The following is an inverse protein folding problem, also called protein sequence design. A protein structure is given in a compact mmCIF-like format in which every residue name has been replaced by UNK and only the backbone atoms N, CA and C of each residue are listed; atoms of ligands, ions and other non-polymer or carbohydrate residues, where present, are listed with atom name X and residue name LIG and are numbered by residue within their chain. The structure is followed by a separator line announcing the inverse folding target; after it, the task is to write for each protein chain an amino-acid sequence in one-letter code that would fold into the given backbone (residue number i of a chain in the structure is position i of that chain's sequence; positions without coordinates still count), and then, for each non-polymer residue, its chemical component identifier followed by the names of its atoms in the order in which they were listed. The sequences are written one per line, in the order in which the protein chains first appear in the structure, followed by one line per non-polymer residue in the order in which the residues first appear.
data_IF_163367713320
#
_entry.id   IF_163367713320
#
_cell.length_a   1.000
_cell.length_b   1.000
_cell.length_c   1.000
_cell.angle_alpha   90.00
_cell.angle_beta   90.00
_cell.angle_gamma   90.00
#
_symmetry.space_group_name_H-M   'P 1'
#
loop_
_entity.id
_entity.type
_entity.pdbx_description
1 polymer ?
#
# COMPACT_ATOMS: atom_id res chain seq x y z
N UNK A 1 12.78 4.25 24.24
CA UNK A 1 11.68 4.99 23.44
C UNK A 1 12.89 6.65 23.36
N UNK A 2 13.11 7.23 21.92
CA UNK A 2 13.79 8.18 21.41
C UNK A 2 12.96 9.62 21.35
N UNK A 3 13.52 10.47 21.33
CA UNK A 3 12.80 11.65 20.82
C UNK A 3 11.97 11.69 19.70
N UNK A 4 11.96 11.30 18.87
CA UNK A 4 11.37 11.12 17.47
C UNK A 4 10.59 10.09 17.02
N UNK A 5 10.92 8.88 17.84
CA UNK A 5 9.72 7.86 18.18
C UNK A 5 8.33 8.32 18.97
N UNK A 6 9.03 9.21 20.33
CA UNK A 6 7.13 9.56 21.00
C UNK A 6 6.83 11.20 20.06
N UNK A 7 7.59 11.90 19.51
CA UNK A 7 7.16 13.30 18.49
C UNK A 7 5.81 12.37 17.11
N UNK A 8 6.44 10.89 16.63
CA UNK A 8 5.49 10.22 15.87
C UNK A 8 4.22 9.81 15.98
N UNK A 9 4.71 9.41 17.44
CA UNK A 9 3.31 8.52 18.63
C UNK A 9 1.90 9.72 18.49
N UNK A 10 2.67 11.01 19.05
CA UNK A 10 1.78 11.91 19.47
C UNK A 10 1.02 12.72 18.19
N UNK A 11 1.72 12.59 16.80
CA UNK A 11 0.88 13.38 16.11
C UNK A 11 0.21 11.97 15.11
N UNK A 12 0.41 10.42 15.49
CA UNK A 12 -0.77 9.74 14.74
C UNK A 12 -1.93 9.79 15.92
N UNK A 13 -1.80 10.03 17.10
CA UNK A 13 -3.07 10.37 18.03
C UNK A 13 -3.63 11.42 17.84
N UNK A 14 -3.45 12.19 16.60
CA UNK A 14 -3.86 13.35 16.16
C UNK A 14 -4.70 13.71 14.67
N UNK A 15 -3.92 12.52 14.27
CA UNK A 15 -4.36 12.88 12.87
C UNK A 15 -5.98 11.63 12.06
N UNK A 16 -5.96 11.47 10.71
CA UNK A 16 -7.42 11.50 10.79
C UNK A 16 -7.01 9.46 10.79
N UNK A 17 -7.61 8.63 10.79
CA UNK A 17 -7.53 7.01 10.48
C UNK A 17 -6.50 6.97 9.42
N UNK A 18 -6.80 7.12 8.14
CA UNK A 18 -6.41 6.83 7.08
C UNK A 18 -4.44 7.67 6.89
N UNK A 19 -4.76 8.61 7.20
CA UNK A 19 -3.02 9.05 7.84
C UNK A 19 -2.12 8.79 9.00
N UNK A 20 -3.16 7.98 9.75
CA UNK A 20 -2.48 7.11 10.90
C UNK A 20 -1.91 5.92 10.37
N UNK A 21 -2.59 5.33 9.14
CA UNK A 21 -2.37 3.99 8.69
C UNK A 21 -1.53 4.40 7.65
N UNK A 22 -1.12 4.46 7.22
CA UNK A 22 0.01 5.18 5.49
C UNK A 22 1.06 5.92 5.84
N UNK A 23 2.17 5.61 5.70
CA UNK A 23 3.21 6.49 5.04
C UNK A 23 3.21 8.04 4.04
N UNK A 24 1.87 8.46 4.73
CA UNK A 24 0.97 10.03 3.97
C UNK A 24 1.65 10.53 4.57
N UNK A 25 2.21 10.93 5.51
CA UNK A 25 2.87 12.25 6.35
C UNK A 25 3.16 13.56 5.53
N UNK A 26 3.11 14.65 5.15
CA UNK A 26 3.42 15.53 4.49
C UNK A 26 3.23 15.61 2.70
N UNK A 27 2.69 14.65 2.42
CA UNK A 27 1.85 14.76 1.52
C UNK A 27 0.72 15.09 1.09
N UNK A 28 -0.18 15.21 -0.01
CA UNK A 28 -1.33 15.84 -0.61
C UNK A 28 -2.52 14.23 -0.21
N UNK A 29 -1.90 13.21 0.09
CA UNK A 29 -2.56 11.75 0.61
C UNK A 29 -2.90 12.07 2.05
N UNK A 30 -2.39 13.00 3.10
CA UNK A 30 -2.95 12.88 4.41
C UNK A 30 -4.03 13.48 4.59
N UNK A 31 -4.32 14.63 3.66
CA UNK A 31 -5.50 15.26 3.72
C UNK A 31 -6.77 14.75 2.93
N UNK A 32 -8.02 14.73 3.79
CA UNK A 32 -9.43 14.14 3.34
C UNK A 32 -9.53 14.72 1.97
N UNK A 33 -10.36 13.53 1.23
CA UNK A 33 -10.34 14.08 0.01
C UNK A 33 -11.43 15.24 -0.79
N UNK A 34 -11.09 16.09 -0.88
CA UNK A 34 -12.05 17.18 -1.03
C UNK A 34 -13.12 16.79 -1.94
N UNK A 35 -14.50 17.68 -2.45
CA UNK A 35 -15.59 17.71 -3.01
C UNK A 35 -14.76 17.56 -4.64
N UNK A 36 -14.08 18.55 -5.24
CA UNK A 36 -13.22 18.86 -6.70
C UNK A 36 -12.80 17.48 -6.76
N UNK A 37 -11.70 17.01 -5.69
CA UNK A 37 -10.79 15.67 -5.70
C UNK A 37 -12.49 14.85 -6.08
N UNK A 38 -13.03 14.61 -5.30
CA UNK A 38 -13.66 13.24 -5.47
C UNK A 38 -14.88 13.73 -6.76
N UNK A 39 -14.65 14.41 -7.71
CA UNK A 39 -15.38 14.96 -9.02
C UNK A 39 -14.56 14.28 -9.95
N UNK A 40 -13.36 15.09 -9.94
CA UNK A 40 -12.17 14.37 -10.66
C UNK A 40 -11.95 12.95 -10.87
N UNK A 41 -12.23 12.21 -9.48
CA UNK A 41 -12.13 10.98 -9.60
C UNK A 41 -13.34 9.55 -10.10
N UNK A 42 -14.39 10.62 -9.86
CA UNK A 42 -15.86 10.19 -10.68
C UNK A 42 -15.71 10.10 -12.32
N UNK A 43 -14.85 11.54 -12.12
CA UNK A 43 -15.08 11.86 -13.57
C UNK A 43 -13.98 10.70 -14.68
N UNK A 44 -12.65 10.08 -13.66
CA UNK A 44 -11.82 9.69 -14.10
C UNK A 44 -12.72 7.94 -14.49
N UNK A 45 -13.04 7.27 -13.30
CA UNK A 45 -13.66 6.22 -13.13
C UNK A 45 -14.93 6.22 -14.53
N UNK A 46 -15.79 6.89 -14.87
CA UNK A 46 -16.56 7.19 -15.89
C UNK A 46 -15.67 7.45 -17.19
N UNK A 47 -14.43 7.80 -17.31
CA UNK A 47 -13.83 7.78 -18.45
C UNK A 47 -12.98 6.17 -18.64
N UNK A 48 -13.47 5.59 -18.14
CA UNK A 48 -12.77 4.19 -18.17
C UNK A 48 -13.93 3.12 -18.65
N UNK A 49 -15.21 3.45 -18.51
CA UNK A 49 -16.62 2.61 -18.81
C UNK A 49 -16.36 2.11 -19.85
N UNK A 50 -16.07 3.07 -21.03
CA UNK A 50 -15.64 2.50 -22.77
C UNK A 50 -14.81 1.84 -22.91
N UNK A 51 -13.65 1.39 -21.87
CA UNK A 51 -12.98 0.42 -22.08
C UNK A 51 -13.10 -0.85 -21.23
N UNK A 52 -14.31 -1.38 -21.31
CA UNK A 52 -14.98 -2.27 -21.23
C UNK A 52 -14.20 -4.08 -21.74
N UNK A 53 -13.97 -3.57 -23.14
CA UNK A 53 -13.13 -4.54 -23.95
C UNK A 53 -11.51 -4.86 -23.33
N UNK A 54 -10.94 -3.95 -23.17
CA UNK A 54 -9.59 -3.89 -22.62
C UNK A 54 -9.55 -4.25 -20.67
N UNK A 55 -10.62 -3.79 -20.50
CA UNK A 55 -10.66 -4.58 -18.80
C UNK A 55 -11.05 -5.82 -18.66
N UNK A 56 -11.97 -6.62 -19.50
CA UNK A 56 -12.56 -7.99 -19.96
C UNK A 56 -10.89 -8.80 -20.20
N UNK A 57 -10.19 -8.00 -21.15
CA UNK A 57 -8.85 -8.43 -21.97
C UNK A 57 -7.91 -8.76 -21.08
N UNK A 58 -7.42 -8.20 -19.73
CA UNK A 58 -7.06 -7.77 -18.59
C UNK A 58 -7.15 -8.76 -17.55
N UNK A 59 -8.80 -9.27 -17.27
CA UNK A 59 -9.29 -9.93 -16.60
C UNK A 59 -8.82 -11.67 -17.11
N UNK A 60 -8.88 -11.46 -18.23
CA UNK A 60 -9.18 -13.13 -18.82
C UNK A 60 -7.91 -13.87 -18.45
N UNK A 61 -6.44 -13.19 -17.91
CA UNK A 61 -5.69 -13.86 -17.28
C UNK A 61 -4.84 -12.83 -15.88
N UNK A 62 -5.67 -14.12 -15.25
CA UNK A 62 -5.73 -13.44 -13.27
C UNK A 62 -4.31 -13.21 -12.79
N UNK A 63 -3.27 -13.95 -13.22
CA UNK A 63 -1.80 -13.84 -12.84
C UNK A 63 -1.11 -13.01 -13.71
N UNK A 64 -1.27 -12.92 -14.94
CA UNK A 64 -0.71 -11.64 -15.38
C UNK A 64 -1.34 -10.00 -14.87
N UNK A 65 -2.77 -10.00 -14.80
CA UNK A 65 -3.08 -8.97 -14.57
C UNK A 65 -2.53 -8.76 -12.39
N UNK A 66 -2.55 -9.86 -11.96
CA UNK A 66 -1.89 -9.86 -10.37
C UNK A 66 -0.07 -8.95 -10.73
N UNK A 67 0.75 -9.26 -11.59
CA UNK A 67 1.90 -9.38 -12.06
C UNK A 67 1.68 -7.93 -12.39
N UNK A 68 0.92 -7.56 -13.26
CA UNK A 68 1.26 -6.18 -13.96
C UNK A 68 0.70 -5.01 -12.56
N UNK A 69 0.00 -5.87 -11.89
CA UNK A 69 -0.41 -4.52 -10.73
C UNK A 69 0.36 -4.16 -9.92
N UNK A 70 0.98 -5.92 -9.33
CA UNK A 70 2.34 -5.18 -8.90
C UNK A 70 3.53 -4.45 -9.08
N UNK A 71 3.76 -4.59 -10.68
CA UNK A 71 4.35 -3.47 -11.17
C UNK A 71 4.37 -2.32 -10.84
N UNK A 72 2.85 -2.26 -11.33
CA UNK A 72 2.17 -0.43 -10.78
C UNK A 72 2.49 0.23 -9.28
N UNK A 73 2.24 -0.82 -8.49
CA UNK A 73 1.75 -0.54 -7.32
C UNK A 73 3.69 -0.37 -6.72
N UNK A 74 4.55 -0.75 -7.30
CA UNK A 74 5.65 -0.76 -7.22
C UNK A 74 6.31 0.86 -7.40
N UNK A 75 5.48 1.91 -8.13
CA UNK A 75 6.44 2.92 -8.55
C UNK A 75 6.18 3.82 -7.55
N UNK A 76 7.22 4.15 -6.80
CA UNK A 76 7.27 5.24 -5.86
C UNK A 76 6.09 6.39 -5.39
N UNK A 77 5.44 6.66 -6.83
CA UNK A 77 4.13 7.82 -6.60
C UNK A 77 3.32 6.87 -5.23
N UNK A 78 3.48 5.73 -5.48
CA UNK A 78 2.52 4.93 -3.96
C UNK A 78 3.24 4.39 -3.01
N UNK A 79 4.33 4.90 -2.52
CA UNK A 79 5.26 5.35 -1.41
C UNK A 79 4.13 6.24 -0.21
N UNK A 80 3.94 6.74 -0.54
CA UNK A 80 2.69 7.47 0.39
C UNK A 80 1.97 6.26 0.99
N UNK A 81 0.90 5.34 0.20
CA UNK A 81 0.51 4.45 0.57
C UNK A 81 0.94 2.96 1.52
N UNK A 82 2.20 3.18 1.34
CA UNK A 82 2.53 2.07 2.47
C UNK A 82 2.19 2.04 3.99
N UNK A 83 2.24 0.75 4.67
CA UNK A 83 1.45 1.12 5.92
C UNK A 83 3.02 1.72 6.84
N UNK A 84 2.41 2.46 8.02
CA UNK A 84 3.34 2.63 8.69
C UNK A 84 3.55 2.23 10.19
N UNK A 85 5.00 2.79 10.65
CA UNK A 85 5.54 1.67 11.31
C UNK A 85 4.79 0.92 11.79
N UNK A 86 4.11 2.16 12.81
CA UNK A 86 3.53 1.37 14.09
C UNK A 86 2.28 -0.16 13.25
N UNK A 87 2.18 -0.15 12.52
CA UNK A 87 1.29 -1.03 11.83
C UNK A 87 2.29 -2.21 11.16
N UNK A 88 3.88 -2.22 10.94
CA UNK A 88 4.39 -3.22 10.84
C UNK A 88 4.78 -3.72 12.15
N UNK A 89 5.14 -2.61 13.16
CA UNK A 89 5.78 -3.36 14.57
C UNK A 89 4.60 -3.91 14.88
N UNK A 90 3.46 -4.12 14.78
CA UNK A 90 2.39 -5.00 15.34
C UNK A 90 2.38 -6.45 14.19
N UNK A 91 2.82 -5.95 13.35
CA UNK A 91 2.96 -6.99 12.60
C UNK A 91 4.21 -8.30 13.00
N UNK A 92 5.37 -7.45 13.12
CA UNK A 92 6.55 -7.64 13.93
C UNK A 92 6.28 -8.71 15.31
N UNK A 93 5.27 -7.98 16.11
CA UNK A 93 5.70 -8.35 17.10
C UNK A 93 4.56 -10.10 16.96
N UNK A 94 3.65 -9.97 16.20
CA UNK A 94 2.63 -11.12 16.24
C UNK A 94 3.20 -11.87 15.59
N UNK A 95 4.16 -12.00 14.44
CA UNK A 95 4.31 -12.74 13.60
C UNK A 95 5.96 -13.63 13.28
N UNK A 96 6.69 -12.17 14.17
CA UNK A 96 8.46 -12.72 14.19
C UNK A 96 9.10 -11.35 13.09
N UNK A 97 9.79 -11.44 13.08
CA UNK A 97 11.17 -11.03 11.74
C UNK A 97 10.13 -12.34 10.49
N UNK A 98 10.42 -11.21 9.51
CA UNK A 98 10.00 -12.19 8.15
C UNK A 98 10.75 -12.97 7.78
N UNK A 99 10.56 -14.24 7.25
CA UNK A 99 11.90 -15.30 7.14
C UNK A 99 12.40 -15.21 5.85
N UNK A 100 14.24 -15.00 5.89
CA UNK A 100 15.11 -14.94 4.89
C UNK A 100 15.39 -16.11 4.74
N UNK A 101 15.38 -16.47 3.08
CA UNK A 101 15.21 -17.69 2.87
C UNK A 101 16.32 -17.39 1.44
N UNK A 102 17.83 -18.20 1.34
CA UNK A 102 18.31 -18.34 -0.10
C UNK A 102 18.05 -19.17 -1.21
N UNK A 103 16.87 -19.68 -1.28
CA UNK A 103 16.35 -20.35 -2.19
C UNK A 103 14.80 -19.93 -2.46
N UNK A 104 15.10 -19.58 -3.91
CA UNK A 104 13.72 -18.97 -4.49
C UNK A 104 12.51 -19.47 -4.76
N UNK A 105 12.70 -21.34 -4.55
CA UNK A 105 11.37 -21.51 -4.50
C UNK A 105 10.67 -21.90 -3.22
N UNK A 106 11.00 -21.34 -2.28
CA UNK A 106 10.99 -21.08 -0.76
C UNK A 106 9.62 -20.63 -0.70
N UNK A 107 8.55 -21.04 -0.41
CA UNK A 107 7.37 -20.22 0.08
C UNK A 107 7.32 -19.10 1.15
N UNK A 108 8.29 -19.63 2.51
CA UNK A 108 8.17 -19.08 3.61
C UNK A 108 8.04 -17.48 3.74
N UNK A 109 8.56 -16.74 2.66
CA UNK A 109 8.35 -15.14 3.09
C UNK A 109 7.20 -14.58 2.33
N UNK A 110 7.08 -15.37 1.10
CA UNK A 110 5.33 -15.50 0.25
C UNK A 110 4.12 -15.73 1.81
N UNK A 111 4.09 -16.92 2.25
CA UNK A 111 2.81 -17.06 3.25
C UNK A 111 3.51 -16.43 4.38
N UNK A 112 4.59 -15.71 4.50
CA UNK A 112 4.49 -14.75 5.75
C UNK A 112 3.73 -13.58 5.30
N UNK A 113 4.02 -13.14 4.24
CA UNK A 113 3.06 -12.16 3.67
C UNK A 113 1.98 -12.05 3.73
N UNK A 114 1.51 -13.56 3.26
CA UNK A 114 0.15 -13.73 3.36
C UNK A 114 -0.61 -13.31 4.72
N UNK A 115 -0.15 -13.67 5.52
CA UNK A 115 -0.81 -14.11 6.63
C UNK A 115 -0.64 -12.69 7.34
N UNK A 116 0.49 -11.85 7.19
CA UNK A 116 0.62 -10.21 7.39
C UNK A 116 -0.23 -9.58 6.87
N UNK A 117 -0.56 -9.20 5.84
CA UNK A 117 -1.63 -8.75 4.67
C UNK A 117 -3.35 -8.90 5.54
N UNK A 118 -3.53 -10.58 5.69
CA UNK A 118 -4.91 -11.04 6.03
C UNK A 118 -5.18 -10.19 7.22
N UNK A 119 -4.01 -10.58 7.98
CA UNK A 119 -4.36 -10.05 9.51
C UNK A 119 -4.56 -8.50 9.76
N UNK A 120 -3.98 -7.48 9.09
CA UNK A 120 -3.78 -6.08 8.49
C UNK A 120 -5.16 -5.87 7.88
N UNK A 121 -5.73 -6.67 6.88
CA UNK A 121 -6.12 -5.85 5.71
C UNK A 121 -7.63 -6.19 6.30
N UNK A 122 -8.33 -5.64 7.58
CA UNK A 122 -9.58 -5.06 8.01
C UNK A 122 -10.47 -4.78 7.18
N UNK A 123 -11.35 -5.22 7.19
CA UNK A 123 -12.98 -4.26 6.44
C UNK A 123 -12.90 -2.75 6.54
N UNK A 124 -12.38 -2.49 7.39
CA UNK A 124 -11.51 -0.96 7.40
C UNK A 124 -10.86 -0.08 6.88
N UNK A 125 -9.65 -1.39 6.79
CA UNK A 125 -8.12 -0.69 6.21
C UNK A 125 -8.84 -1.33 5.05
N UNK A 126 -9.29 -2.26 4.19
CA UNK A 126 -9.91 -2.25 2.77
C UNK A 126 -10.60 -1.21 2.24
N UNK A 127 -11.72 -0.55 2.60
CA UNK A 127 -12.24 0.03 2.71
C UNK A 127 -11.48 1.92 2.42
N UNK A 128 -10.44 2.07 3.59
CA UNK A 128 -10.24 2.86 3.50
C UNK A 128 -8.63 2.96 2.67
N UNK A 129 -8.20 2.17 1.87
CA UNK A 129 -7.13 1.58 0.95
C UNK A 129 -7.73 1.54 -0.45
N UNK A 130 -8.98 1.40 -0.69
CA UNK A 130 -9.40 1.37 -1.72
C UNK A 130 -9.72 2.70 -2.29
N UNK A 131 -10.28 3.47 -1.15
CA UNK A 131 -10.70 5.39 -1.49
C UNK A 131 -9.47 5.68 -1.72
N UNK A 132 -8.22 5.76 -1.07
CA UNK A 132 -7.10 6.05 -1.45
C UNK A 132 -6.40 6.04 -2.95
N UNK A 133 -6.51 4.35 -2.98
CA UNK A 133 -5.85 4.36 -4.29
C UNK A 133 -6.42 5.31 -5.30
N UNK A 134 -7.53 4.88 -5.17
CA UNK A 134 -8.58 5.58 -6.74
C UNK A 134 -7.67 6.88 -6.65
N UNK A 135 -7.45 7.63 -5.77
CA UNK A 135 -7.04 9.11 -6.09
C UNK A 135 -5.94 9.57 -6.99
N UNK A 136 -5.46 8.35 -7.47
CA UNK A 136 -4.52 8.44 -8.27
C UNK A 136 -5.33 8.34 -9.85
N UNK A 137 -6.61 7.91 -9.68
CA UNK A 137 -6.75 7.73 -11.01
C UNK A 137 -6.90 8.85 -12.23
N UNK A 138 -6.94 9.70 -11.85
CA UNK A 138 -7.46 10.85 -12.70
C UNK A 138 -6.22 11.44 -13.42
N UNK A 139 -4.72 11.43 -12.76
CA UNK A 139 -3.20 11.39 -13.08
C UNK A 139 -3.00 10.30 -14.64
N UNK A 140 -3.66 9.08 -14.45
CA UNK A 140 -3.23 8.13 -15.44
C UNK A 140 -4.27 7.70 -16.55
N UNK A 141 -5.51 8.57 -16.13
CA UNK A 141 -6.53 8.64 -17.21
C UNK A 141 -5.78 9.60 -18.02
N UNK A 142 -5.88 10.97 -17.10
CA UNK A 142 -5.28 12.46 -17.90
C UNK A 142 -4.21 12.02 -19.13
N UNK A 143 -3.27 11.05 -18.72
CA UNK A 143 -2.01 10.74 -19.77
C UNK A 143 -2.32 9.33 -20.82
N UNK A 144 -3.22 9.13 -20.23
CA UNK A 144 -4.17 7.88 -21.03
C UNK A 144 -3.46 6.66 -21.19
N UNK A 145 -2.76 6.47 -19.79
CA UNK A 145 -2.30 4.84 -19.24
C UNK A 145 -3.71 4.29 -19.16
N UNK A 146 -4.71 4.13 -19.98
CA UNK A 146 -5.73 3.42 -19.74
C UNK A 146 -5.55 1.56 -19.35
N UNK A 147 -4.74 0.99 -19.29
CA UNK A 147 -4.41 -0.24 -18.69
C UNK A 147 -3.92 -0.24 -17.31
N UNK A 148 -3.23 0.49 -16.88
CA UNK A 148 -2.35 0.78 -15.27
C UNK A 148 -4.20 1.31 -14.50
N UNK A 149 -4.76 2.57 -15.39
CA UNK A 149 -6.19 2.94 -14.66
C UNK A 149 -7.24 1.80 -14.33
N UNK A 150 -6.80 1.20 -15.41
CA UNK A 150 -8.21 0.07 -15.19
C UNK A 150 -7.68 -1.17 -14.15
N UNK A 151 -6.72 -1.33 -14.27
CA UNK A 151 -5.99 -2.27 -12.70
C UNK A 151 -5.71 -1.37 -11.63
N UNK A 152 -5.51 -0.64 -11.63
CA UNK A 152 -5.79 0.26 -10.28
C UNK A 152 -7.24 0.33 -9.65
N UNK A 153 -8.55 0.69 -10.74
CA UNK A 153 -9.75 0.30 -10.51
C UNK A 153 -10.28 -0.79 -9.87
N UNK A 154 -9.72 -2.03 -11.05
CA UNK A 154 -9.81 -3.35 -10.37
C UNK A 154 -9.38 -3.90 -9.00
N UNK A 155 -8.09 -3.61 -8.49
CA UNK A 155 -7.45 -3.58 -7.66
C UNK A 155 -8.64 -2.90 -6.53
N UNK A 156 -8.61 -1.29 -6.24
CA UNK A 156 -9.59 -0.56 -5.70
C UNK A 156 -10.82 -1.49 -4.98
N UNK A 157 -11.40 -1.96 -6.26
CA UNK A 157 -12.80 -3.02 -5.93
C UNK A 157 -12.71 -3.95 -5.31
N UNK A 158 -11.82 -5.28 -5.95
CA UNK A 158 -11.25 -6.58 -5.52
C UNK A 158 -10.88 -6.40 -3.74
N UNK A 159 -9.70 -5.13 -3.44
CA UNK A 159 -10.07 -4.81 -2.09
C UNK A 159 -10.95 -4.69 -1.12
N UNK A 160 -12.39 -4.14 -1.50
CA UNK A 160 -13.43 -3.98 -1.15
C UNK A 160 -13.95 -5.31 -1.18
N UNK A 161 -14.21 -6.32 -2.26
CA UNK A 161 -15.06 -6.90 -2.12
C UNK A 161 -14.51 -8.29 -2.01
N UNK A 162 -13.50 -8.84 -1.48
CA UNK A 162 -12.37 -9.67 -1.23
C UNK A 162 -12.03 -9.34 -0.49
N UNK A 163 -11.57 -10.94 0.80
CA UNK A 163 -10.83 -10.91 1.82
C UNK A 163 -9.06 -11.63 1.17
N UNK A 164 -8.96 -11.39 -0.47
CA UNK A 164 -7.83 -11.80 -1.06
C UNK A 164 -6.83 -10.61 -0.58
N UNK A 165 -5.66 -10.91 -0.64
CA UNK A 165 -4.43 -10.29 -0.52
C UNK A 165 -3.90 -9.98 -2.05
N UNK A 166 -4.79 -8.45 -2.34
CA UNK A 166 -4.31 -7.85 -3.39
C UNK A 166 -3.34 -7.34 -3.80
N UNK A 167 -2.71 -7.33 -4.61
CA UNK A 167 -1.67 -6.55 -5.24
C UNK A 167 -1.62 -5.10 -4.18
N UNK A 168 -2.00 -4.34 -4.41
CA UNK A 168 -2.39 -3.38 -3.34
C UNK A 168 -2.25 -3.45 -2.26
N UNK A 169 -2.94 -4.30 -1.42
CA UNK A 169 -2.04 -4.62 -0.28
C UNK A 169 -1.04 -5.07 0.03
N UNK A 170 -0.50 -5.98 -1.06
CA UNK A 170 0.77 -6.70 -0.49
C UNK A 170 2.13 -5.62 -0.90
N UNK A 171 2.16 -5.02 -1.80
CA UNK A 171 2.76 -3.83 -1.74
C UNK A 171 2.84 -3.26 -0.81
N UNK A 172 1.62 -2.37 -0.14
CA UNK A 172 1.52 -1.54 1.27
C UNK A 172 2.60 -2.31 1.96
N UNK A 173 2.49 -3.46 2.14
CA UNK A 173 3.01 -3.62 3.20
C UNK A 173 4.47 -4.56 3.03
N UNK A 174 4.71 -4.85 2.03
CA UNK A 174 6.45 -4.93 1.63
C UNK A 174 6.85 -3.80 1.69
N UNK A 175 6.60 -2.59 0.82
CA UNK A 175 6.91 -1.37 1.19
C UNK A 175 7.03 -0.88 2.63
N UNK A 176 6.42 -1.04 3.55
CA UNK A 176 6.31 -0.66 5.05
C UNK A 176 7.06 -1.29 5.68
N UNK A 177 7.40 -2.82 5.31
CA UNK A 177 8.45 -3.08 6.04
C UNK A 177 9.81 -3.12 5.13
N UNK A 178 10.03 -2.83 4.65
CA UNK A 178 10.85 -2.06 3.43
C UNK A 178 11.95 -1.05 4.32
N UNK A 179 10.88 -0.18 4.39
CA UNK A 179 11.43 1.60 4.88
C UNK A 179 11.24 1.23 6.70
N UNK A 180 10.41 0.34 7.37
CA UNK A 180 10.89 0.04 9.01
C UNK A 180 12.53 -0.74 8.74
N UNK A 181 12.74 -1.41 7.79
CA UNK A 181 14.00 -1.73 8.06
C UNK A 181 15.26 -1.00 7.74
N UNK A 182 14.98 -0.07 6.62
CA UNK A 182 15.81 0.78 5.99
C UNK A 182 16.11 1.54 7.56
N UNK A 183 15.13 1.95 8.24
CA UNK A 183 14.79 3.18 9.62
C UNK A 183 15.89 2.70 10.84
N UNK A 184 15.57 1.55 10.75
CA UNK A 184 15.84 0.60 12.07
C UNK A 184 17.04 -0.09 12.09
N UNK A 185 17.87 -0.65 10.87
CA UNK A 185 19.25 -0.99 10.77
C UNK A 185 20.30 0.06 10.88
N UNK A 186 19.49 1.37 10.18
CA UNK A 186 20.54 2.39 10.43
C UNK A 186 20.69 2.93 11.81
N UNK A 187 19.53 2.76 12.74
CA UNK A 187 19.81 3.16 13.78
C UNK A 187 20.30 2.03 15.12
N UNK A 188 20.71 0.85 14.47
CA UNK A 188 21.83 -0.37 15.31
C UNK A 188 23.08 0.35 14.89
N UNK A 189 23.24 0.66 13.73
CA UNK A 189 24.75 0.89 13.57
C UNK A 189 24.79 2.01 13.62
N UNK A 190 24.29 2.69 14.04
CA UNK A 190 25.48 4.38 14.68
C UNK A 190 25.27 3.67 16.18
N UNK A 191 24.37 3.41 16.46
CA UNK A 191 24.46 2.81 18.42
C UNK A 191 25.59 1.70 18.07
N UNK A 192 26.07 1.11 17.66
CA UNK A 192 27.36 0.31 17.47
C UNK A 192 28.29 1.29 17.15
N UNK A 193 28.52 2.31 16.88
CA UNK A 193 29.49 3.15 16.40
C UNK A 193 30.23 4.11 17.65
N UNK A 194 28.34 4.70 18.26
CA UNK A 194 28.81 5.35 19.96
C UNK A 194 29.08 4.71 20.89
N UNK A 195 29.28 3.14 20.59
CA UNK A 195 29.80 2.52 21.89
C UNK A 195 31.50 1.57 21.61
N UNK A 196 32.15 2.18 20.76
CA UNK A 196 33.65 2.12 20.46
C UNK A 196 34.10 3.43 21.27
#
# INVERSE_FOLDING_TARGET
MGRKSRAKRDRRAATNFIAALTACEGTWLEHPVSEEEATRIRAAQKALEPHRAAAAALSDDEEKLQRFSLEIFRDERFAPLHFEDWVVEQVLERFGEPPVTEDPADSAFTDYLRAAVQWTGTSRVRRAMSGQVLRFLPSYVDKGLVNEALAINYNAYVTVMSDANTPLLVQMMVGGLSRWYDEHEEDDEVAAVDAE
#
